data_IF_763946227796
#
_entry.id   IF_763946227796
#
_cell.length_a   1.000
_cell.length_b   1.000
_cell.length_c   1.000
_cell.angle_alpha   90.00
_cell.angle_beta   90.00
_cell.angle_gamma   90.00
#
_symmetry.space_group_name_H-M   'P 1'
#
loop_
_entity.id
_entity.type
_entity.pdbx_description
1 polymer ?
#
# COMPACT_ATOMS: atom_id res chain seq x y z
N UNK A 1 -14.02 30.06 1.54
CA UNK A 1 -15.55 30.90 0.71
C UNK A 1 -15.66 29.07 0.26
N UNK A 2 -17.23 28.74 0.37
CA UNK A 2 -17.03 27.13 0.03
C UNK A 2 -17.96 27.98 -1.40
N UNK A 3 -17.26 27.12 -2.65
CA UNK A 3 -18.17 27.53 -3.47
C UNK A 3 -19.04 26.18 -3.86
N UNK A 4 -20.29 26.88 -3.94
CA UNK A 4 -21.38 25.84 -4.23
C UNK A 4 -21.39 24.97 -5.53
N UNK A 5 -21.19 24.22 -5.82
CA UNK A 5 -21.13 23.18 -7.30
C UNK A 5 -21.45 21.71 -6.65
N UNK A 6 -21.52 21.58 -5.68
CA UNK A 6 -21.43 20.72 -4.81
C UNK A 6 -20.47 19.18 -5.55
N UNK A 7 -19.34 19.76 -6.51
CA UNK A 7 -18.94 18.35 -7.15
C UNK A 7 -17.95 17.90 -6.53
N UNK A 8 -18.31 16.57 -6.07
CA UNK A 8 -17.40 15.83 -4.85
C UNK A 8 -15.86 15.96 -6.07
N UNK A 9 -15.40 16.90 -6.50
CA UNK A 9 -13.92 16.84 -6.85
C UNK A 9 -13.40 15.66 -6.11
N UNK A 10 -13.29 15.12 -5.07
CA UNK A 10 -12.07 14.36 -4.15
C UNK A 10 -11.62 13.46 -5.35
N UNK A 11 -10.56 13.75 -6.29
CA UNK A 11 -9.46 13.91 -6.16
C UNK A 11 -8.68 12.41 -6.58
N UNK A 12 -9.40 12.20 -8.04
CA UNK A 12 -8.34 11.25 -8.64
C UNK A 12 -6.78 11.26 -8.71
N UNK A 13 -6.32 12.29 -8.76
CA UNK A 13 -5.14 12.86 -8.31
C UNK A 13 -4.71 12.60 -7.26
N UNK A 14 -5.17 12.54 -5.84
CA UNK A 14 -4.98 12.20 -4.82
C UNK A 14 -4.81 10.41 -4.75
N UNK A 15 -5.93 10.40 -5.38
CA UNK A 15 -6.11 8.68 -5.09
C UNK A 15 -4.47 7.80 -6.02
N UNK A 16 -4.43 8.43 -7.83
CA UNK A 16 -3.22 8.02 -8.05
C UNK A 16 -1.85 8.44 -7.42
N UNK A 17 -2.07 9.72 -6.69
CA UNK A 17 -0.63 9.78 -5.97
C UNK A 17 -0.23 9.00 -4.63
N UNK A 18 -1.56 8.67 -3.91
CA UNK A 18 -1.48 7.45 -2.55
C UNK A 18 -1.13 6.21 -3.22
N UNK A 19 -1.64 5.64 -4.49
CA UNK A 19 -1.48 4.61 -4.94
C UNK A 19 0.32 4.19 -5.70
N UNK A 20 0.65 5.18 -6.06
CA UNK A 20 2.49 5.76 -6.04
C UNK A 20 2.82 5.87 -4.91
N UNK A 21 2.78 6.03 -4.07
CA UNK A 21 3.25 6.36 -2.52
C UNK A 21 3.36 4.50 -2.44
N UNK A 22 2.38 4.50 -1.97
CA UNK A 22 1.94 2.79 -1.85
C UNK A 22 2.92 1.90 -2.35
N UNK A 23 3.17 2.12 -3.84
CA UNK A 23 4.16 1.13 -4.60
C UNK A 23 5.66 1.62 -3.99
N UNK A 24 5.64 2.62 -3.66
CA UNK A 24 6.78 3.64 -3.41
C UNK A 24 7.72 2.56 -2.01
N UNK A 25 6.55 2.71 -0.95
CA UNK A 25 6.47 2.31 0.18
C UNK A 25 7.07 0.73 0.21
N UNK A 26 5.96 -0.22 -0.53
CA UNK A 26 6.68 -1.73 -0.59
C UNK A 26 8.00 -1.60 -1.23
N UNK A 27 8.37 -1.06 -2.37
CA UNK A 27 9.34 -1.29 -3.14
C UNK A 27 11.17 -0.76 -1.46
N UNK A 28 10.89 0.36 -0.78
CA UNK A 28 11.48 0.26 0.13
C UNK A 28 11.61 -0.40 1.48
N UNK A 29 10.28 -0.52 1.34
CA UNK A 29 10.25 -2.03 2.25
C UNK A 29 11.18 -3.12 2.04
N UNK A 30 10.96 -3.52 0.80
CA UNK A 30 11.67 -4.83 0.01
C UNK A 30 13.23 -4.62 0.17
N UNK A 31 13.49 -3.41 -0.10
CA UNK A 31 15.15 -3.13 -0.46
C UNK A 31 15.41 -3.14 1.18
N UNK A 32 14.97 -2.52 2.04
CA UNK A 32 15.28 -2.62 3.52
C UNK A 32 16.10 -4.16 3.81
N UNK A 33 14.47 -5.02 3.55
CA UNK A 33 14.32 -6.31 4.15
C UNK A 33 16.06 -7.45 3.16
N UNK A 34 16.13 -6.87 1.98
CA UNK A 34 17.05 -7.06 1.30
C UNK A 34 18.41 -6.70 1.84
N UNK A 35 18.91 -5.94 2.07
CA UNK A 35 19.59 -4.71 2.92
C UNK A 35 20.64 -5.71 4.27
N UNK A 36 19.22 -5.89 5.09
CA UNK A 36 19.09 -6.51 6.35
C UNK A 36 19.74 -7.89 6.36
N UNK A 37 19.28 -8.77 5.01
CA UNK A 37 19.49 -9.93 5.18
C UNK A 37 20.72 -10.50 4.65
N UNK A 38 21.21 -9.33 3.60
CA UNK A 38 22.83 -9.11 2.81
C UNK A 38 23.61 -9.06 4.43
N UNK A 39 23.61 -8.46 4.94
CA UNK A 39 24.27 -7.71 6.30
C UNK A 39 24.57 -8.80 7.32
N UNK A 40 23.23 -9.55 7.59
CA UNK A 40 23.40 -10.50 8.71
C UNK A 40 23.90 -11.71 8.12
N UNK A 41 23.99 -12.27 6.57
CA UNK A 41 24.56 -13.35 5.94
C UNK A 41 26.05 -13.23 6.58
N UNK A 42 26.63 -12.06 5.81
CA UNK A 42 27.66 -11.66 6.33
C UNK A 42 28.37 -11.93 7.50
N UNK A 43 27.36 -11.01 9.00
CA UNK A 43 27.88 -11.48 10.10
C UNK A 43 27.59 -12.77 10.74
N UNK A 44 26.80 -13.58 10.18
CA UNK A 44 26.51 -15.02 10.70
C UNK A 44 27.97 -16.06 10.69
N UNK A 45 29.02 -16.15 9.59
CA UNK A 45 30.00 -16.97 9.60
C UNK A 45 30.85 -16.84 11.57
N UNK A 46 30.86 -15.94 11.89
CA UNK A 46 30.75 -15.69 13.40
C UNK A 46 30.19 -16.53 14.99
N UNK A 47 28.73 -16.96 14.23
CA UNK A 47 27.91 -17.38 15.36
C UNK A 47 27.82 -18.48 15.66
N UNK A 48 27.32 -18.49 16.70
CA UNK A 48 27.44 -20.04 17.09
C UNK A 48 25.77 -20.06 16.74
N UNK A 49 25.39 -21.34 16.70
CA UNK A 49 23.97 -22.29 16.55
C UNK A 49 22.62 -21.94 16.69
N UNK A 50 23.11 -21.45 17.77
CA UNK A 50 22.03 -20.87 18.97
C UNK A 50 21.46 -19.57 18.30
N UNK A 51 22.51 -18.61 17.97
CA UNK A 51 22.19 -17.43 17.54
C UNK A 51 21.69 -17.39 15.79
N UNK A 52 22.20 -18.80 15.47
CA UNK A 52 21.81 -18.95 13.96
C UNK A 52 20.28 -19.09 13.86
N UNK A 53 20.18 -20.20 14.75
CA UNK A 53 18.72 -20.48 14.55
C UNK A 53 17.61 -19.31 15.24
N UNK A 54 17.92 -18.94 16.28
CA UNK A 54 17.42 -17.41 16.86
C UNK A 54 17.48 -16.21 15.91
N UNK A 55 17.78 -16.29 15.15
CA UNK A 55 18.17 -15.39 13.62
C UNK A 55 16.60 -16.08 12.63
N UNK A 56 17.27 -17.16 12.24
CA UNK A 56 16.44 -17.83 12.02
C UNK A 56 14.78 -17.67 12.02
N UNK A 57 13.83 -17.99 13.21
CA UNK A 57 13.22 -17.27 13.51
C UNK A 57 12.42 -15.66 13.22
N UNK A 58 13.98 -15.57 13.82
CA UNK A 58 13.36 -13.93 13.43
C UNK A 58 13.46 -13.48 12.15
N UNK A 59 14.11 -13.98 11.09
CA UNK A 59 14.08 -13.59 9.76
C UNK A 59 12.37 -13.91 9.02
N UNK A 60 11.99 -15.26 9.82
CA UNK A 60 10.78 -15.72 9.28
C UNK A 60 9.63 -15.15 9.38
N UNK A 61 9.58 -14.32 10.95
CA UNK A 61 8.88 -12.93 11.41
C UNK A 61 8.49 -12.02 10.64
N UNK A 62 9.95 -11.13 10.85
CA UNK A 62 9.79 -10.32 9.98
C UNK A 62 9.34 -10.63 8.24
N UNK A 63 9.31 -11.52 7.75
CA UNK A 63 8.92 -11.54 6.41
C UNK A 63 7.83 -11.54 6.23
N UNK A 64 7.44 -12.57 7.04
CA UNK A 64 5.57 -12.84 6.88
C UNK A 64 4.81 -11.46 7.48
N UNK A 65 5.56 -10.33 8.30
CA UNK A 65 5.13 -9.13 8.35
C UNK A 65 5.29 -8.78 7.64
N UNK A 66 6.16 -8.45 6.57
CA UNK A 66 6.46 -7.95 5.43
C UNK A 66 4.83 -8.31 4.43
N UNK A 67 5.13 -9.45 4.25
CA UNK A 67 4.24 -9.68 3.43
C UNK A 67 2.47 -9.36 3.89
N UNK A 68 2.17 -9.46 4.81
CA UNK A 68 0.91 -8.72 5.16
C UNK A 68 0.88 -7.25 5.46
N UNK A 69 1.98 -6.92 5.12
CA UNK A 69 2.11 -5.60 5.39
C UNK A 69 2.01 -4.64 3.46
N UNK A 70 2.28 -5.64 2.37
CA UNK A 70 2.25 -5.57 1.41
C UNK A 70 1.01 -6.05 0.84
N UNK A 71 0.23 -7.24 1.61
CA UNK A 71 -1.14 -7.39 1.16
C UNK A 71 -2.40 -6.54 1.47
N UNK A 72 -1.58 -5.88 2.87
CA UNK A 72 -2.99 -4.74 3.42
C UNK A 72 -2.79 -3.68 2.32
N UNK A 73 -1.42 -3.33 1.98
CA UNK A 73 -1.07 -2.37 1.23
C UNK A 73 -2.15 -2.27 -0.98
N UNK A 74 -1.61 -3.47 -0.64
CA UNK A 74 -2.39 -3.97 -1.91
C UNK A 74 -4.00 -4.02 -2.13
N UNK A 75 -4.61 -4.16 -0.88
CA UNK A 75 -6.01 -4.09 -0.76
C UNK A 75 -6.49 -2.67 -0.41
N UNK A 76 -5.86 -1.86 0.14
CA UNK A 76 -6.17 -0.84 0.28
C UNK A 76 -6.15 0.17 -1.03
N UNK A 77 -5.22 -0.19 -1.80
CA UNK A 77 -4.76 -0.02 -3.65
C UNK A 77 -6.45 -0.35 -4.20
N UNK A 78 -6.79 -1.54 -4.41
CA UNK A 78 -7.89 -2.34 -4.46
C UNK A 78 -9.19 -1.03 -4.45
N UNK A 79 -9.68 -1.36 -2.93
CA UNK A 79 -10.74 -0.72 -2.38
C UNK A 79 -10.31 1.23 -2.52
N UNK A 80 -9.50 1.56 -2.93
CA UNK A 80 -9.01 3.15 -3.23
C UNK A 80 -9.88 3.25 -4.81
N UNK A 81 -9.32 2.15 -5.61
CA UNK A 81 -9.70 1.68 -6.90
C UNK A 81 -11.43 1.83 -6.88
N UNK A 82 -11.84 1.08 -6.07
CA UNK A 82 -13.64 0.74 -6.47
C UNK A 82 -14.50 1.78 -5.78
N UNK A 83 -13.98 2.84 -5.07
CA UNK A 83 -14.64 3.37 -4.32
C UNK A 83 -14.82 4.76 -5.66
N UNK A 84 -13.52 4.78 -6.34
CA UNK A 84 -13.45 5.95 -6.98
C UNK A 84 -14.47 5.36 -8.47
N UNK A 85 -14.44 4.02 -9.06
CA UNK A 85 -15.25 3.83 -9.79
C UNK A 85 -16.65 4.34 -9.27
N UNK A 86 -17.26 3.81 -7.97
CA UNK A 86 -18.35 4.02 -7.47
C UNK A 86 -18.64 5.88 -7.78
N UNK A 87 -18.17 6.76 -7.04
CA UNK A 87 -18.58 7.90 -7.26
C UNK A 87 -18.53 8.01 -8.81
N UNK A 88 -17.73 8.13 -9.61
CA UNK A 88 -17.74 8.77 -11.35
C UNK A 88 -19.17 7.74 -11.33
N UNK A 89 -19.71 6.37 -11.69
CA UNK A 89 -21.06 6.23 -11.70
C UNK A 89 -22.09 6.58 -11.27
N UNK A 90 -22.10 7.26 -10.39
CA UNK A 90 -23.51 7.64 -9.42
C UNK A 90 -23.35 9.23 -9.86
N UNK A 91 -22.54 9.86 -9.73
CA UNK A 91 -22.30 11.03 -10.21
C UNK A 91 -23.04 10.99 -11.98
N UNK A 92 -22.44 10.29 -12.62
CA UNK A 92 -23.14 10.15 -14.24
C UNK A 92 -24.64 9.26 -13.96
N UNK A 93 -24.98 8.84 -13.07
CA UNK A 93 -26.58 8.49 -13.07
C UNK A 93 -27.19 9.77 -12.54
N UNK A 94 -26.14 10.64 -11.56
CA UNK A 94 -27.57 11.82 -10.87
C UNK A 94 -27.16 12.75 -12.22
N UNK A 95 -26.32 13.39 -12.92
CA UNK A 95 -26.41 14.12 -14.07
C UNK A 95 -27.58 13.49 -14.72
N UNK A 96 -27.70 12.42 -15.42
CA UNK A 96 -28.54 12.41 -16.14
C UNK A 96 -30.17 12.11 -16.00
N UNK A 97 -30.18 12.22 -14.27
CA UNK A 97 -31.90 12.33 -13.71
C UNK A 97 -31.78 13.77 -13.65
N UNK A 98 -30.72 14.56 -13.07
CA UNK A 98 -31.23 16.07 -12.83
C UNK A 98 -31.39 16.84 -14.09
N UNK A 99 -30.62 16.25 -15.24
CA UNK A 99 -30.78 17.56 -16.41
C UNK A 99 -32.13 16.91 -17.33
N UNK A 100 -32.61 15.82 -16.83
CA UNK A 100 -33.96 15.55 -17.88
C UNK A 100 -35.22 16.25 -16.94
N UNK A 101 -35.28 17.13 -16.09
CA UNK A 101 -36.50 17.69 -15.55
C UNK A 101 -36.71 19.50 -15.46
#
# INVERSE_FOLDING_TARGET
MFNGDGTYHVNWDDQHTAAASVGTGIGALDSTLGDVNTEVNTLTAGWDSEAKEAYSIRQKEWTTASDHIKEALLQFKTGLTEAAGLSSGSEKKNIGTVGSG
#
